data_IF_200037737061
#
_entry.id   IF_200037737061
#
_cell.length_a   1.000
_cell.length_b   1.000
_cell.length_c   1.000
_cell.angle_alpha   90.00
_cell.angle_beta   90.00
_cell.angle_gamma   90.00
#
_symmetry.space_group_name_H-M   'P 1'
#
loop_
_entity.id
_entity.type
_entity.pdbx_description
1 polymer ?
#
# COMPACT_ATOMS: atom_id res chain seq x y z
N UNK A 1 -7.39 -61.90 11.34
CA UNK A 1 -8.36 -62.63 9.89
C UNK A 1 -8.38 -61.44 9.09
N UNK A 2 -7.96 -61.57 8.35
CA UNK A 2 -8.35 -61.22 6.67
C UNK A 2 -8.88 -60.26 6.13
N UNK A 3 -8.83 -58.88 5.39
CA UNK A 3 -8.06 -59.54 4.18
C UNK A 3 -7.81 -58.33 3.37
N UNK A 4 -6.70 -57.88 3.00
CA UNK A 4 -6.18 -57.12 1.89
C UNK A 4 -6.72 -57.19 0.45
N UNK A 5 -7.01 -55.61 0.21
CA UNK A 5 -7.65 -55.99 -1.84
C UNK A 5 -6.38 -54.72 -2.05
N UNK A 6 -4.95 -54.84 -2.80
CA UNK A 6 -4.61 -54.20 -4.07
C UNK A 6 -5.82 -53.62 -4.92
N UNK A 7 -5.45 -52.53 -5.78
CA UNK A 7 -5.67 -52.76 -6.78
C UNK A 7 -4.85 -51.58 -7.51
N UNK A 8 -4.56 -51.83 -9.21
CA UNK A 8 -3.50 -51.73 -9.89
C UNK A 8 -3.28 -50.48 -10.64
N UNK A 9 -2.41 -50.31 -10.53
CA UNK A 9 -2.26 -48.99 -11.93
C UNK A 9 -2.42 -49.52 -13.15
N UNK A 10 -3.03 -49.05 -13.73
CA UNK A 10 -3.19 -48.61 -15.34
C UNK A 10 -2.14 -47.70 -16.01
N UNK A 11 -1.37 -47.57 -16.73
CA UNK A 11 -0.56 -46.37 -17.56
C UNK A 11 -1.02 -47.09 -19.06
N UNK A 12 -1.63 -46.03 -19.58
CA UNK A 12 -2.01 -45.93 -20.64
C UNK A 12 -1.11 -44.84 -21.52
N UNK A 13 0.16 -45.39 -22.68
CA UNK A 13 0.62 -44.81 -23.09
C UNK A 13 -0.34 -45.16 -24.63
N UNK A 14 -0.28 -43.36 -25.23
CA UNK A 14 -1.04 -43.74 -26.35
C UNK A 14 -0.61 -42.36 -27.57
N UNK A 15 0.51 -42.90 -27.94
CA UNK A 15 0.70 -42.48 -29.18
C UNK A 15 0.63 -41.24 -29.95
N UNK A 16 1.89 -40.24 -30.75
CA UNK A 16 1.99 -39.36 -31.43
C UNK A 16 1.34 -39.91 -32.61
N UNK A 17 0.20 -39.00 -33.64
CA UNK A 17 0.09 -38.88 -34.62
C UNK A 17 0.78 -37.46 -35.66
N UNK A 18 1.52 -37.73 -36.38
CA UNK A 18 1.86 -36.41 -36.68
C UNK A 18 0.82 -35.94 -37.81
N UNK A 19 0.26 -34.89 -37.93
CA UNK A 19 -0.24 -33.97 -39.05
C UNK A 19 0.07 -32.62 -39.33
N UNK A 20 1.44 -32.75 -40.74
CA UNK A 20 1.44 -31.67 -41.23
C UNK A 20 0.42 -31.03 -41.77
N UNK A 21 -0.15 -30.30 -41.15
CA UNK A 21 -1.00 -29.01 -42.62
C UNK A 21 -1.01 -27.62 -42.76
N UNK A 22 -0.26 -27.60 -43.62
CA UNK A 22 0.32 -26.43 -43.52
C UNK A 22 -0.49 -25.46 -44.80
N UNK A 23 -1.44 -24.47 -44.07
CA UNK A 23 -2.29 -23.02 -44.68
C UNK A 23 -1.99 -22.05 -43.80
N UNK A 24 -1.70 -20.85 -44.33
CA UNK A 24 -1.55 -19.88 -43.70
C UNK A 24 -3.08 -19.08 -43.69
N UNK A 25 -2.92 -18.84 -42.35
CA UNK A 25 -4.22 -17.83 -41.99
C UNK A 25 -3.91 -17.27 -40.78
N UNK A 26 -3.37 -15.89 -40.67
CA UNK A 26 -3.28 -14.66 -40.21
C UNK A 26 -3.98 -14.62 -39.42
N UNK A 27 -4.08 -15.34 -37.92
CA UNK A 27 -5.51 -15.20 -36.94
C UNK A 27 -4.12 -14.72 -36.00
N UNK A 28 -4.28 -13.25 -35.47
CA UNK A 28 -3.42 -12.99 -34.24
C UNK A 28 -4.52 -13.28 -33.74
N UNK A 29 -4.88 -14.18 -32.85
CA UNK A 29 -5.04 -14.21 -31.33
C UNK A 29 -5.07 -13.34 -30.33
N UNK A 30 -5.35 -12.31 -30.36
CA UNK A 30 -5.27 -11.27 -29.32
C UNK A 30 -5.67 -11.94 -27.99
N UNK A 31 -4.51 -12.51 -27.38
CA UNK A 31 -4.75 -12.80 -26.03
C UNK A 31 -4.42 -11.86 -25.28
N UNK A 32 -5.57 -11.50 -24.50
CA UNK A 32 -6.26 -10.86 -23.50
C UNK A 32 -4.73 -10.11 -22.79
N UNK A 33 -4.08 -8.71 -22.74
CA UNK A 33 -2.80 -8.68 -22.37
C UNK A 33 -3.72 -8.46 -20.34
N UNK A 34 -2.85 -9.19 -19.65
CA UNK A 34 -3.42 -9.45 -18.03
C UNK A 34 -2.02 -8.69 -17.53
N UNK A 35 -2.80 -7.69 -16.41
CA UNK A 35 -2.28 -6.88 -15.99
C UNK A 35 -2.76 -7.40 -13.95
N UNK A 36 -2.10 -7.46 -13.21
CA UNK A 36 -2.23 -7.87 -11.99
C UNK A 36 -1.36 -6.69 -11.43
N UNK A 37 -3.29 -6.22 -10.60
CA UNK A 37 -2.42 -4.84 -9.93
C UNK A 37 -2.83 -5.19 -8.08
N UNK A 38 -1.74 -5.33 -7.28
CA UNK A 38 -1.76 -5.37 -5.69
C UNK A 38 -2.00 -4.30 -4.97
N UNK A 39 -3.21 -4.12 -4.19
CA UNK A 39 -3.38 -3.29 -3.04
C UNK A 39 -3.11 -3.43 -1.93
N UNK A 40 -3.87 -2.50 -0.53
CA UNK A 40 -4.24 -3.35 0.70
C UNK A 40 -5.54 -2.58 0.76
N UNK A 41 -5.80 -2.18 2.73
CA UNK A 41 -7.30 -1.83 2.47
C UNK A 41 -6.89 -0.46 3.12
N UNK A 42 -8.42 0.46 3.33
CA UNK A 42 -8.36 1.79 3.69
C UNK A 42 -8.64 2.83 2.59
N UNK A 43 -9.02 4.04 3.30
CA UNK A 43 -9.46 5.15 2.37
C UNK A 43 -8.01 5.57 1.09
N UNK A 44 -6.55 5.36 1.99
CA UNK A 44 -5.59 5.97 0.79
C UNK A 44 -5.29 4.85 -0.05
N UNK A 45 -6.03 3.77 -0.33
CA UNK A 45 -6.00 2.99 -1.91
C UNK A 45 -7.47 3.66 -2.57
N UNK A 46 -8.25 4.58 -2.04
CA UNK A 46 -9.83 4.78 -3.24
C UNK A 46 -9.20 5.29 -4.22
N UNK A 47 -8.13 5.88 -4.84
CA UNK A 47 -7.96 6.00 -6.39
C UNK A 47 -7.90 4.75 -6.92
N UNK A 48 -7.56 3.44 -6.29
CA UNK A 48 -7.37 2.05 -7.08
C UNK A 48 -9.27 1.76 -6.71
N UNK A 49 -10.01 1.85 -6.31
CA UNK A 49 -11.38 1.24 -6.18
C UNK A 49 -11.78 2.40 -7.46
N UNK A 50 -11.89 3.50 -7.59
CA UNK A 50 -12.46 3.88 -7.99
C UNK A 50 -11.54 3.62 -10.00
N UNK A 51 -10.47 3.43 -10.09
CA UNK A 51 -9.85 2.97 -11.40
C UNK A 51 -11.22 1.61 -11.60
N UNK A 52 -10.93 0.58 -10.90
CA UNK A 52 -11.23 -0.77 -10.61
C UNK A 52 -12.96 -0.41 -11.32
N UNK A 53 -13.84 0.25 -10.24
CA UNK A 53 -15.09 0.66 -10.07
C UNK A 53 -15.96 1.24 -11.75
N UNK A 54 -14.51 1.84 -11.87
CA UNK A 54 -15.17 2.94 -13.67
C UNK A 54 -14.34 2.53 -14.90
N UNK A 55 -13.51 1.15 -14.24
CA UNK A 55 -13.14 0.36 -15.60
C UNK A 55 -12.04 1.04 -15.90
N UNK A 56 -10.92 2.45 -15.66
CA UNK A 56 -10.36 3.24 -16.18
C UNK A 56 -9.08 2.98 -16.77
N UNK A 57 -9.00 1.67 -16.51
CA UNK A 57 -7.69 1.03 -17.01
C UNK A 57 -7.67 0.67 -18.35
N UNK A 58 -9.01 -0.34 -18.47
CA UNK A 58 -9.91 -0.56 -19.95
C UNK A 58 -9.92 0.69 -20.75
N UNK A 59 -10.85 1.65 -20.11
CA UNK A 59 -10.77 2.77 -21.17
C UNK A 59 -9.85 3.49 -21.85
N UNK A 60 -8.25 3.18 -21.36
CA UNK A 60 -7.06 3.71 -21.60
C UNK A 60 -6.42 3.21 -22.47
N UNK A 61 -6.61 1.18 -22.35
CA UNK A 61 -5.53 0.26 -22.86
C UNK A 61 -6.95 -0.38 -23.15
N UNK A 62 -7.85 -0.73 -24.31
CA UNK A 62 -9.04 -1.84 -24.59
C UNK A 62 -8.42 -3.37 -24.73
N UNK A 63 -8.91 -3.97 -24.90
CA UNK A 63 -8.78 -5.72 -24.43
C UNK A 63 -7.80 -6.02 -22.83
N UNK A 64 -6.85 -5.44 -22.11
CA UNK A 64 -6.81 -5.72 -20.95
C UNK A 64 -7.58 -6.54 -20.14
N UNK A 65 -7.45 -7.26 -19.19
CA UNK A 65 -8.06 -7.86 -18.64
C UNK A 65 -6.99 -7.49 -16.93
N UNK A 66 -7.60 -6.85 -15.92
CA UNK A 66 -7.44 -6.59 -14.95
C UNK A 66 -7.53 -7.07 -13.55
N UNK A 67 -6.80 -7.72 -13.11
CA UNK A 67 -6.92 -8.46 -11.80
C UNK A 67 -6.68 -7.63 -10.61
N UNK A 68 -7.16 -7.71 -9.89
CA UNK A 68 -7.47 -6.95 -8.70
C UNK A 68 -7.15 -8.06 -7.02
N UNK A 69 -5.99 -8.05 -6.60
CA UNK A 69 -5.26 -8.29 -5.57
C UNK A 69 -5.06 -7.82 -4.07
N UNK A 70 -6.02 -7.98 -3.03
CA UNK A 70 -5.77 -7.32 -2.30
C UNK A 70 -4.77 -8.40 -0.97
N UNK A 71 -3.33 -7.30 -0.61
CA UNK A 71 -2.92 -8.00 -0.26
C UNK A 71 -2.63 -7.28 1.46
N UNK A 72 -1.98 -8.05 2.86
CA UNK A 72 -1.99 -7.40 3.77
C UNK A 72 -0.69 -6.24 4.44
N UNK A 73 0.30 -6.35 3.63
CA UNK A 73 0.95 -5.19 3.66
C UNK A 73 2.39 -4.76 2.41
N UNK A 74 2.92 -3.60 2.45
CA UNK A 74 3.77 -3.49 1.90
C UNK A 74 4.85 -4.55 1.15
N UNK A 75 5.09 -5.61 2.62
CA UNK A 75 6.34 -6.80 2.21
C UNK A 75 5.93 -7.68 1.28
N UNK A 76 4.29 -7.82 1.27
CA UNK A 76 3.75 -9.08 0.93
C UNK A 76 3.84 -8.31 -0.73
N UNK A 77 3.23 -7.04 -0.71
CA UNK A 77 3.37 -6.78 -2.36
C UNK A 77 5.19 -6.60 -2.94
N UNK A 78 5.97 -6.37 -2.20
CA UNK A 78 7.10 -6.72 -2.87
C UNK A 78 7.74 -7.98 -3.18
N UNK A 79 7.05 -9.07 -2.30
CA UNK A 79 7.35 -10.55 -2.43
C UNK A 79 6.25 -10.81 -3.89
N UNK A 80 5.54 -10.37 -3.71
CA UNK A 80 4.62 -9.96 -5.54
C UNK A 80 5.45 -9.67 -6.28
N UNK A 81 5.97 -8.77 -6.21
CA UNK A 81 6.79 -8.20 -7.51
C UNK A 81 8.01 -8.83 -7.97
N UNK A 82 8.67 -9.40 -6.82
CA UNK A 82 9.72 -10.30 -6.87
C UNK A 82 9.36 -11.77 -7.46
N UNK A 83 8.61 -11.86 -7.16
CA UNK A 83 7.83 -13.41 -7.88
C UNK A 83 7.50 -13.31 -9.61
N UNK A 84 6.94 -11.71 -9.62
CA UNK A 84 6.50 -11.60 -10.71
C UNK A 84 5.08 -11.98 -11.28
N UNK A 85 4.34 -12.27 -10.13
CA UNK A 85 3.11 -11.93 -9.70
C UNK A 85 2.35 -10.74 -9.73
N UNK A 86 2.74 -9.58 -9.42
CA UNK A 86 2.35 -8.08 -9.53
C UNK A 86 3.41 -7.33 -10.14
N UNK A 87 2.29 -6.71 -11.51
CA UNK A 87 2.77 -5.87 -12.43
C UNK A 87 2.12 -4.20 -11.69
N UNK A 88 1.64 -4.14 -11.21
CA UNK A 88 1.47 -2.88 -10.66
C UNK A 88 0.85 -2.77 -8.65
N UNK A 89 1.79 -1.92 -8.24
CA UNK A 89 1.29 -2.17 -6.41
C UNK A 89 0.80 -0.86 -5.66
N UNK A 90 -0.11 -0.17 -4.72
CA UNK A 90 0.04 0.20 -3.82
C UNK A 90 0.47 0.23 -2.66
N UNK A 91 1.38 1.10 -2.44
CA UNK A 91 1.99 0.58 -0.87
C UNK A 91 2.43 2.03 0.11
N UNK A 92 2.86 1.73 0.66
CA UNK A 92 3.21 3.26 2.08
C UNK A 92 4.91 3.60 1.14
N UNK A 93 4.97 4.34 1.88
CA UNK A 93 6.57 5.23 0.93
C UNK A 93 8.03 4.23 1.67
N UNK A 94 7.57 3.66 2.94
CA UNK A 94 8.88 3.21 3.39
C UNK A 94 9.35 1.86 2.74
N UNK A 95 7.83 1.22 2.76
CA UNK A 95 8.19 -0.22 1.78
C UNK A 95 8.53 -0.46 0.54
N UNK A 96 8.13 0.84 -0.48
CA UNK A 96 8.44 1.54 -1.83
C UNK A 96 10.24 1.33 -1.92
N UNK A 97 10.32 2.84 -1.13
CA UNK A 97 11.89 2.90 -0.46
C UNK A 97 12.43 1.26 -0.51
N UNK A 98 12.20 0.46 0.50
CA UNK A 98 12.91 -0.64 1.03
C UNK A 98 12.72 -1.16 -0.31
N UNK A 99 11.93 -1.83 -1.56
CA UNK A 99 11.54 -2.63 -2.31
C UNK A 99 13.44 -2.31 -3.39
N UNK A 100 12.80 -0.64 -3.52
CA UNK A 100 13.98 -0.50 -4.99
C UNK A 100 15.24 -0.44 -4.08
N UNK A 101 15.50 0.06 -3.16
CA UNK A 101 16.81 -0.30 -2.75
C UNK A 101 17.43 -1.43 -2.14
N UNK A 102 16.49 -2.30 -2.33
CA UNK A 102 16.84 -4.11 -2.24
C UNK A 102 17.00 -5.24 -3.58
N UNK A 103 16.39 -3.95 -4.83
CA UNK A 103 16.39 -4.49 -6.34
C UNK A 103 15.15 -5.29 -6.39
N UNK A 104 14.36 -5.08 -6.08
CA UNK A 104 13.08 -5.38 -6.68
C UNK A 104 12.34 -4.81 -7.73
N UNK A 105 12.19 -5.75 -8.95
CA UNK A 105 12.11 -5.08 -10.07
C UNK A 105 11.20 -3.93 -10.50
N UNK A 106 10.66 -3.28 -9.75
CA UNK A 106 9.83 -1.86 -9.76
C UNK A 106 10.46 -0.74 -9.78
N UNK A 107 9.99 0.51 -9.64
CA UNK A 107 10.04 1.59 -9.05
C UNK A 107 8.76 2.93 -8.87
N UNK A 108 8.61 3.52 -8.38
CA UNK A 108 7.47 4.44 -8.06
C UNK A 108 6.97 5.19 -9.32
N UNK A 109 5.82 4.63 -9.50
CA UNK A 109 5.34 5.60 -10.91
C UNK A 109 4.30 6.68 -10.66
N UNK A 110 3.78 6.76 -9.34
CA UNK A 110 2.80 7.95 -9.41
C UNK A 110 2.88 8.33 -7.65
N UNK A 111 2.47 9.09 -6.69
CA UNK A 111 2.03 9.12 -5.45
C UNK A 111 0.07 9.17 -5.61
N UNK A 112 0.16 8.12 -4.46
CA UNK A 112 -1.80 7.95 -5.02
C UNK A 112 -2.40 9.03 -3.59
N UNK A 113 -1.78 9.18 -2.45
CA UNK A 113 -2.29 9.74 -1.29
C UNK A 113 -1.63 10.25 -0.11
N UNK A 114 -2.00 11.44 0.65
CA UNK A 114 -1.57 11.58 1.81
C UNK A 114 -2.51 11.38 3.01
N UNK A 115 -2.18 10.76 3.81
CA UNK A 115 -3.68 10.76 4.91
C UNK A 115 -2.61 10.78 6.22
N UNK A 116 -3.86 11.15 7.05
CA UNK A 116 -2.78 11.38 8.34
C UNK A 116 -2.61 10.28 9.33
N UNK A 117 -1.79 10.34 9.76
CA UNK A 117 -0.93 9.11 10.80
C UNK A 117 -1.17 10.28 12.06
N UNK A 118 -1.35 9.26 13.07
CA UNK A 118 -1.34 9.65 14.61
C UNK A 118 -1.16 8.18 15.75
N UNK A 119 -0.57 8.53 16.68
CA UNK A 119 -0.44 7.59 17.59
C UNK A 119 -1.44 7.86 18.44
N UNK A 120 -2.91 6.93 18.53
CA UNK A 120 -4.12 6.77 19.57
C UNK A 120 -3.57 6.13 20.13
N UNK A 121 -4.16 6.46 21.94
CA UNK A 121 -3.93 5.99 22.87
C UNK A 121 -4.95 5.82 24.40
N UNK A 122 -5.21 4.40 24.39
CA UNK A 122 -6.00 4.59 26.00
C UNK A 122 -5.70 4.88 27.16
N UNK A 123 -4.75 5.20 27.25
CA UNK A 123 -4.00 5.84 28.47
C UNK A 123 -3.90 7.26 28.69
N UNK A 124 -4.55 7.82 29.76
CA UNK A 124 -4.27 9.37 29.56
C UNK A 124 -3.52 9.60 30.42
N UNK A 125 -2.58 8.91 30.88
CA UNK A 125 -1.20 9.21 31.28
C UNK A 125 -0.13 9.16 30.20
N UNK A 126 -0.35 9.09 29.06
CA UNK A 126 0.23 8.46 27.70
C UNK A 126 0.14 10.19 26.64
N UNK A 127 0.97 10.93 26.77
CA UNK A 127 0.90 12.23 26.03
C UNK A 127 1.78 12.60 24.47
N UNK A 128 3.06 11.86 25.34
CA UNK A 128 4.00 11.97 24.56
C UNK A 128 4.87 10.75 24.35
N UNK A 129 5.81 10.46 23.13
CA UNK A 129 6.71 9.59 23.54
C UNK A 129 7.50 8.62 24.63
N UNK A 130 7.84 9.92 24.88
CA UNK A 130 8.72 10.00 26.26
C UNK A 130 8.03 9.49 27.55
N UNK A 131 6.53 9.43 27.82
CA UNK A 131 6.03 8.78 28.89
C UNK A 131 5.69 7.49 28.39
N UNK A 132 5.74 6.72 27.12
CA UNK A 132 6.33 5.50 26.60
C UNK A 132 7.28 4.74 27.21
N UNK A 133 7.09 3.38 28.18
CA UNK A 133 8.46 3.04 28.73
C UNK A 133 8.29 0.93 28.24
N UNK A 134 6.92 0.50 28.61
CA UNK A 134 7.22 -1.16 28.67
C UNK A 134 5.59 -0.77 28.12
N UNK A 135 5.09 -0.01 27.75
CA UNK A 135 3.52 0.10 27.05
C UNK A 135 3.55 -0.41 25.72
N UNK A 136 2.64 -0.98 24.76
CA UNK A 136 2.65 -1.44 23.54
C UNK A 136 2.22 -0.78 22.72
N UNK A 137 2.97 -0.55 21.69
CA UNK A 137 2.27 -0.22 20.26
C UNK A 137 2.12 -0.68 19.28
N UNK A 138 0.40 -0.86 18.79
CA UNK A 138 0.20 -1.52 17.73
C UNK A 138 -0.06 -1.08 16.65
N UNK A 139 1.15 -1.20 15.47
CA UNK A 139 1.09 -1.07 14.02
C UNK A 139 1.07 -2.10 13.10
N UNK A 140 1.50 -1.95 11.69
CA UNK A 140 1.36 -3.21 10.71
C UNK A 140 2.14 -3.84 10.65
N UNK A 141 3.18 -3.73 10.56
CA UNK A 141 4.42 -4.62 10.71
C UNK A 141 5.85 -3.54 10.87
N UNK A 142 6.89 -4.39 11.45
CA UNK A 142 8.63 -3.83 10.99
C UNK A 142 8.72 -3.69 9.79
N UNK A 143 9.29 -2.57 9.29
CA UNK A 143 9.71 -1.84 7.61
C UNK A 143 8.58 -1.30 7.26
N UNK A 144 7.22 -1.30 7.71
CA UNK A 144 6.46 -0.69 7.93
C UNK A 144 6.24 1.33 7.19
N UNK A 145 5.42 2.24 6.45
CA UNK A 145 5.97 3.39 6.58
C UNK A 145 5.50 3.95 8.48
N UNK A 146 4.57 3.21 9.23
CA UNK A 146 4.24 3.17 10.53
C UNK A 146 5.43 3.14 11.49
N UNK A 147 6.20 1.84 11.13
CA UNK A 147 7.37 1.69 11.83
C UNK A 147 8.56 2.95 11.32
N UNK A 148 8.81 3.48 10.36
CA UNK A 148 9.86 4.64 10.54
C UNK A 148 9.58 5.86 10.50
N UNK A 149 7.83 6.31 11.04
CA UNK A 149 7.44 6.81 11.07
C UNK A 149 7.32 7.48 13.11
N UNK A 150 7.15 6.13 13.55
CA UNK A 150 7.52 5.86 14.68
C UNK A 150 9.03 6.14 15.05
N UNK A 151 10.15 5.60 14.45
CA UNK A 151 11.30 5.67 14.11
C UNK A 151 11.96 7.21 14.78
N UNK A 152 10.66 7.78 13.41
CA UNK A 152 11.21 9.56 13.17
C UNK A 152 11.08 10.37 14.22
N UNK A 153 9.82 10.07 15.03
CA UNK A 153 9.34 10.38 16.14
C UNK A 153 9.70 9.96 17.50
N UNK A 154 10.51 9.27 17.92
CA UNK A 154 11.16 8.66 18.72
C UNK A 154 13.20 9.25 18.43
N UNK A 155 13.46 9.15 17.34
CA UNK A 155 14.47 10.25 17.07
C UNK A 155 14.75 11.39 17.33
N UNK A 156 13.51 12.41 17.16
CA UNK A 156 13.39 13.66 17.23
C UNK A 156 13.29 14.28 19.25
N UNK A 157 12.50 12.68 19.80
CA UNK A 157 11.68 13.11 21.09
C UNK A 157 13.07 12.74 21.79
N UNK A 158 13.22 11.14 21.95
CA UNK A 158 14.11 10.72 22.23
C UNK A 158 15.29 10.41 21.85
N UNK A 159 15.93 10.89 21.40
CA UNK A 159 17.58 10.41 20.80
C UNK A 159 17.72 9.19 19.58
N UNK A 160 16.98 8.12 19.56
CA UNK A 160 17.09 7.40 19.38
C UNK A 160 16.24 6.66 18.32
N UNK A 161 16.28 6.40 16.86
CA UNK A 161 15.05 6.22 16.16
C UNK A 161 14.90 4.85 16.39
N UNK A 162 15.04 3.94 17.03
CA UNK A 162 15.07 2.22 17.56
C UNK A 162 14.53 2.40 19.15
N UNK A 163 14.56 3.16 19.61
CA UNK A 163 14.20 3.33 21.64
C UNK A 163 12.42 2.82 21.55
N UNK A 164 11.72 2.47 20.63
CA UNK A 164 10.40 2.33 20.66
C UNK A 164 10.50 0.56 20.02
N UNK A 165 11.60 0.18 19.27
CA UNK A 165 11.35 -0.83 18.81
C UNK A 165 10.77 -1.97 19.54
N UNK A 166 11.45 -2.46 20.77
CA UNK A 166 10.52 -3.48 21.82
C UNK A 166 9.12 -3.07 21.96
N UNK A 167 8.25 -2.20 22.16
CA UNK A 167 7.35 -1.82 22.17
C UNK A 167 6.19 -2.16 21.40
N UNK A 168 6.89 -2.38 19.96
CA UNK A 168 6.00 -2.84 18.62
C UNK A 168 5.01 -4.27 18.75
N UNK A 169 3.80 -4.11 18.42
CA UNK A 169 3.35 -5.29 17.97
C UNK A 169 2.85 -5.12 17.11
N UNK A 170 2.75 -6.14 16.13
CA UNK A 170 2.62 -5.80 15.12
C UNK A 170 1.48 -6.92 14.34
N UNK A 171 0.14 -5.66 13.94
CA UNK A 171 -1.33 -6.67 13.85
C UNK A 171 -1.77 -5.27 12.72
N UNK A 172 -2.40 -6.19 11.86
CA UNK A 172 -3.55 -5.05 10.68
C UNK A 172 -4.11 -3.87 11.79
N UNK A 173 -4.66 -2.61 10.59
CA UNK A 173 -5.16 -1.68 11.45
C UNK A 173 -6.76 -2.09 12.28
N UNK A 174 -7.40 -2.71 11.39
CA UNK A 174 -8.59 -3.07 12.10
C UNK A 174 -8.79 -3.90 13.53
N UNK A 175 -7.44 -5.21 13.86
CA UNK A 175 -7.03 -6.06 14.75
C UNK A 175 -6.19 -4.50 15.83
N UNK A 176 -5.43 -3.65 15.55
CA UNK A 176 -5.02 -3.05 16.31
C UNK A 176 -5.91 -2.10 17.01
N UNK A 177 -6.88 -1.76 16.09
CA UNK A 177 -8.17 -0.71 16.87
C UNK A 177 -8.87 -1.57 18.02
N UNK A 178 -9.03 -2.83 17.48
CA UNK A 178 -9.58 -4.01 18.38
C UNK A 178 -8.79 -4.06 19.68
N UNK A 179 -7.90 -4.09 19.73
CA UNK A 179 -6.56 -4.35 20.41
C UNK A 179 -6.30 -3.09 21.91
N UNK A 180 -6.72 -1.74 21.07
CA UNK A 180 -6.34 -0.32 21.53
C UNK A 180 -7.81 -0.25 22.42
N UNK A 181 -9.06 -0.46 21.93
CA UNK A 181 -10.14 -0.40 22.59
C UNK A 181 -10.34 -1.57 23.39
N UNK A 182 -10.15 -2.70 23.37
CA UNK A 182 -10.20 -4.01 24.71
C UNK A 182 -8.73 -3.54 25.42
N UNK A 183 -7.36 -2.49 25.35
CA UNK A 183 -6.65 -2.29 26.36
C UNK A 183 -5.94 -3.63 26.45
N UNK A 184 -5.53 -4.61 25.21
CA UNK A 184 -4.78 -5.33 24.87
C UNK A 184 -3.31 -4.46 24.43
N UNK A 185 -3.22 -3.52 24.06
CA UNK A 185 -2.35 -2.74 23.86
C UNK A 185 -2.54 -1.48 24.34
N UNK A 186 -1.79 -0.31 24.35
CA UNK A 186 -1.69 0.54 25.15
C UNK A 186 -1.69 1.86 23.95
N UNK A 187 -0.97 2.09 22.75
CA UNK A 187 -0.84 2.60 21.53
C UNK A 187 -1.35 1.77 20.60
N UNK A 188 -1.83 2.86 19.53
CA UNK A 188 -1.62 2.24 17.76
C UNK A 188 -1.09 3.49 17.43
N UNK A 189 -0.44 3.21 16.28
CA UNK A 189 0.25 4.12 15.33
C UNK A 189 -0.89 3.65 14.26
N UNK A 190 -1.80 4.65 13.57
CA UNK A 190 -2.28 4.34 12.59
C UNK A 190 -2.90 5.71 11.67
N UNK A 191 -3.87 5.40 10.51
CA UNK A 191 -4.01 5.96 9.68
C UNK A 191 -5.66 6.18 9.28
N UNK A 192 -6.24 7.16 8.36
CA UNK A 192 -7.30 7.16 7.82
C UNK A 192 -7.81 5.43 7.79
N UNK A 193 -9.18 5.01 7.88
CA UNK A 193 -10.18 5.75 8.69
C UNK A 193 -9.91 5.10 10.29
N UNK A 194 -9.28 3.92 10.25
CA UNK A 194 -8.91 4.35 11.46
C UNK A 194 -8.60 5.30 12.78
N UNK A 195 -7.57 6.18 12.19
CA UNK A 195 -8.25 7.44 13.23
C UNK A 195 -9.13 8.27 13.82
N UNK A 196 -10.10 8.02 12.65
CA UNK A 196 -10.82 8.47 12.88
C UNK A 196 -12.33 8.08 13.82
N UNK A 197 -12.21 6.92 13.57
CA UNK A 197 -13.01 5.49 13.81
C UNK A 197 -12.28 5.52 15.72
N UNK A 198 -11.21 5.61 15.92
CA UNK A 198 -10.41 5.71 17.51
C UNK A 198 -10.92 7.29 17.69
N UNK A 199 -10.52 8.03 17.35
CA UNK A 199 -10.75 9.70 17.81
C UNK A 199 -12.39 9.69 18.22
N UNK A 200 -13.64 8.83 17.51
CA UNK A 200 -14.12 9.13 18.33
C UNK A 200 -15.04 7.93 19.09
N UNK A 201 -14.50 7.60 19.67
CA UNK A 201 -14.43 6.84 20.81
C UNK A 201 -14.27 7.30 22.24
N UNK A 202 -14.84 6.89 22.73
CA UNK A 202 -14.23 7.58 24.26
C UNK A 202 -13.63 6.89 25.31
N UNK A 203 -12.74 7.82 25.84
CA UNK A 203 -11.24 7.19 26.72
C UNK A 203 -9.94 7.11 25.35
N UNK A 204 -10.32 7.47 24.37
CA UNK A 204 -9.03 7.18 23.20
C UNK A 204 -8.82 8.91 23.17
N UNK A 205 -7.04 9.26 23.38
CA UNK A 205 -6.49 10.43 22.90
C UNK A 205 -5.16 10.15 22.08
N UNK A 206 -5.18 11.36 21.07
CA UNK A 206 -3.73 11.75 20.24
C UNK A 206 -2.61 11.46 21.51
N UNK A 207 -1.34 11.03 20.94
CA UNK A 207 -0.13 11.25 21.82
C UNK A 207 0.59 12.08 20.84
N UNK A 208 1.43 13.54 21.20
CA UNK A 208 2.07 14.13 20.27
C UNK A 208 3.02 13.71 20.12
N UNK A 209 3.61 14.88 18.70
CA UNK A 209 5.32 14.43 18.46
C UNK A 209 5.03 13.90 16.64
N UNK A 210 4.05 12.94 16.38
CA UNK A 210 3.95 12.48 14.99
C UNK A 210 4.35 13.61 14.14
N UNK A 211 3.15 14.76 14.01
CA UNK A 211 2.84 15.69 13.01
C UNK A 211 4.54 16.30 12.42
N UNK A 212 4.95 16.58 13.64
CA UNK A 212 5.95 17.53 13.80
C UNK A 212 7.27 17.02 12.80
N UNK A 213 7.28 15.49 12.58
CA UNK A 213 7.56 14.93 12.09
C UNK A 213 7.73 14.53 10.42
N UNK A 214 6.54 14.23 10.54
CA UNK A 214 5.97 14.02 9.76
C UNK A 214 4.47 14.61 9.34
N UNK A 215 4.67 16.03 8.70
CA UNK A 215 3.57 17.17 8.37
C UNK A 215 2.17 16.37 7.32
N UNK A 216 1.04 16.61 7.63
CA UNK A 216 0.01 15.91 6.87
C UNK A 216 0.24 16.57 5.49
N UNK A 217 0.20 15.92 4.62
CA UNK A 217 0.05 16.41 2.93
C UNK A 217 1.89 15.40 2.62
N UNK A 218 2.39 14.63 3.40
CA UNK A 218 3.22 14.53 2.72
C UNK A 218 3.26 12.21 1.83
N UNK A 219 3.58 12.19 1.30
CA UNK A 219 2.90 10.95 0.71
C UNK A 219 2.70 10.03 1.53
N UNK A 220 1.73 9.10 1.44
CA UNK A 220 1.40 7.98 2.14
C UNK A 220 1.62 6.58 1.50
N UNK A 221 0.55 6.53 0.54
CA UNK A 221 0.95 5.48 -0.44
C UNK A 221 1.55 6.15 -2.06
N UNK A 222 2.00 5.62 -2.15
CA UNK A 222 2.69 5.62 -4.23
C UNK A 222 2.07 4.37 -4.79
N UNK A 223 1.43 4.58 -5.96
CA UNK A 223 1.95 3.24 -7.22
C UNK A 223 3.08 3.17 -6.98
N UNK A 224 3.62 1.71 -7.40
CA UNK A 224 4.15 1.27 -8.19
C UNK A 224 4.42 0.32 -9.16
N UNK A 225 5.08 0.16 -9.67
CA UNK A 225 5.29 -0.68 -11.57
C UNK A 225 6.05 -1.31 -11.68
N UNK A 226 5.89 -2.32 -12.37
CA UNK A 226 7.33 -3.15 -12.98
C UNK A 226 7.88 -2.78 -13.76
N UNK A 227 10.24 -2.64 -13.52
CA UNK A 227 10.15 -2.44 -14.77
C UNK A 227 9.96 -2.85 -15.96
N UNK A 228 9.79 -4.27 -16.23
CA UNK A 228 8.79 -5.02 -17.48
C UNK A 228 7.65 -4.43 -17.74
N UNK A 229 6.80 -4.05 -17.06
CA UNK A 229 5.60 -3.27 -17.78
C UNK A 229 6.26 -1.82 -18.11
N UNK A 230 7.13 -1.03 -17.63
CA UNK A 230 7.41 0.36 -18.24
C UNK A 230 8.32 -0.16 -19.37
N UNK A 231 8.74 -0.99 -19.42
CA UNK A 231 9.93 -1.02 -20.33
C UNK A 231 9.65 -2.22 -21.84
N UNK A 232 8.55 -2.78 -21.62
CA UNK A 232 7.96 -3.92 -22.71
C UNK A 232 6.63 -3.44 -22.95
N UNK A 233 5.41 -2.88 -22.24
CA UNK A 233 4.72 -2.24 -22.56
C UNK A 233 4.26 -0.56 -21.94
N UNK A 234 5.36 0.40 -22.48
CA UNK A 234 4.67 1.76 -22.27
C UNK A 234 3.56 2.33 -22.62
N UNK A 235 2.59 1.28 -23.55
CA UNK A 235 1.33 2.46 -23.62
C UNK A 235 0.26 1.87 -22.73
N UNK A 236 0.65 0.32 -21.89
CA UNK A 236 -0.39 0.01 -21.14
C UNK A 236 0.16 0.42 -19.79
N UNK A 237 1.76 1.08 -19.46
CA UNK A 237 2.10 1.68 -17.97
C UNK A 237 1.24 2.98 -18.16
N UNK A 238 1.37 3.90 -19.46
CA UNK A 238 0.94 4.84 -19.70
C UNK A 238 -0.80 4.78 -19.58
N UNK A 239 -1.32 3.95 -19.34
CA UNK A 239 -2.83 3.75 -19.15
C UNK A 239 -3.19 3.66 -17.98
N UNK A 240 -2.29 3.19 -16.74
CA UNK A 240 -2.35 2.84 -15.86
C UNK A 240 -2.42 4.22 -15.09
N UNK A 241 -1.16 4.98 -15.44
CA UNK A 241 -0.91 6.41 -14.75
C UNK A 241 -2.06 7.03 -15.58
N UNK A 242 -2.50 7.36 -16.42
CA UNK A 242 -3.94 7.84 -16.91
C UNK A 242 -4.43 7.49 -16.65
N UNK A 243 -4.93 6.37 -15.73
CA UNK A 243 -6.52 5.96 -15.22
C UNK A 243 -6.18 6.41 -13.53
N UNK A 244 -5.01 6.46 -12.86
CA UNK A 244 -4.53 6.97 -11.72
C UNK A 244 -4.84 8.72 -11.39
N UNK A 245 -4.49 9.21 -12.91
CA UNK A 245 -4.86 10.39 -12.53
C UNK A 245 -5.99 10.94 -13.13
N UNK A 246 -7.17 9.94 -13.70
CA UNK A 246 -8.29 10.66 -13.86
C UNK A 246 -9.03 10.07 -12.44
N UNK A 247 -8.71 9.22 -11.80
CA UNK A 247 -9.48 8.69 -10.44
C UNK A 247 -9.27 9.45 -9.55
N UNK A 248 -7.66 10.15 -9.36
CA UNK A 248 -7.31 11.05 -8.53
C UNK A 248 -8.51 12.56 -8.82
N UNK A 249 -8.42 12.84 -9.68
CA UNK A 249 -9.03 14.10 -10.11
C UNK A 249 -10.50 13.77 -9.95
N UNK A 250 -11.09 12.69 -10.20
CA UNK A 250 -12.65 12.42 -10.09
C UNK A 250 -12.86 12.44 -8.60
N UNK A 251 -11.99 12.21 -7.85
CA UNK A 251 -12.16 11.72 -6.12
C UNK A 251 -12.44 13.32 -5.58
N UNK A 252 -11.01 14.05 -6.21
CA UNK A 252 -11.39 15.54 -5.71
C UNK A 252 -12.35 16.40 -6.20
N UNK A 253 -12.90 16.04 -7.15
CA UNK A 253 -13.95 16.92 -8.04
C UNK A 253 -15.56 16.59 -7.23
N UNK A 254 -15.61 14.91 -6.75
CA UNK A 254 -16.87 14.29 -6.95
C UNK A 254 -17.29 13.71 -5.71
N UNK A 255 -16.50 14.82 -4.59
CA UNK A 255 -16.57 14.03 -2.88
C UNK A 255 -17.75 13.48 -2.37
N UNK A 256 -18.94 13.96 -2.69
CA UNK A 256 -20.26 13.35 -2.57
C UNK A 256 -20.22 11.62 -3.19
N UNK A 257 -20.20 11.80 -4.33
CA UNK A 257 -20.31 10.36 -5.17
C UNK A 257 -19.25 9.56 -4.91
N UNK A 258 -18.13 9.86 -4.33
CA UNK A 258 -17.15 9.20 -3.80
C UNK A 258 -16.90 8.51 -2.61
N UNK A 259 -17.82 9.37 -1.84
CA UNK A 259 -18.04 9.20 -0.56
C UNK A 259 -19.30 8.06 -0.67
N UNK A 260 -20.54 7.87 -1.61
CA UNK A 260 -21.42 6.73 -1.84
C UNK A 260 -20.54 5.56 -2.55
N UNK A 261 -19.49 5.48 -3.14
CA UNK A 261 -19.09 4.66 -3.49
C UNK A 261 -17.93 3.75 -2.30
N UNK A 262 -17.36 4.56 -1.68
CA UNK A 262 -16.32 3.97 -0.48
C UNK A 262 -17.20 3.85 0.43
N UNK A 263 -18.38 4.25 1.12
CA UNK A 263 -18.71 3.87 2.48
C UNK A 263 -18.89 2.56 2.65
N UNK A 264 -19.36 2.21 2.01
CA UNK A 264 -20.16 0.65 2.87
C UNK A 264 -18.52 -0.59 2.43
N UNK A 265 -17.41 0.26 1.77
CA UNK A 265 -16.38 -0.95 2.04
C UNK A 265 -15.69 -0.59 3.33
N UNK A 266 -16.08 0.40 4.10
CA UNK A 266 -15.48 0.93 5.44
C UNK A 266 -16.80 0.96 6.43
N UNK A 267 -17.93 -0.15 6.24
CA UNK A 267 -18.98 0.29 7.05
C UNK A 267 -18.99 1.46 7.76
N UNK A 268 -19.35 2.23 6.89
CA UNK A 268 -20.24 3.64 7.45
C UNK A 268 -21.09 3.79 6.53
N UNK A 269 -21.51 5.16 6.93
CA UNK A 269 -22.73 5.68 5.96
C UNK A 269 -21.89 6.91 5.19
N UNK A 270 -22.36 7.19 4.15
CA UNK A 270 -21.93 8.21 3.19
C UNK A 270 -22.09 10.06 3.57
N UNK A 271 -22.31 9.91 4.36
CA UNK A 271 -22.22 11.40 5.25
C UNK A 271 -20.74 11.60 6.39
N UNK A 272 -20.61 10.01 6.97
CA UNK A 272 -19.42 10.14 7.44
C UNK A 272 -18.32 9.82 6.61
N UNK A 273 -18.36 9.07 5.36
CA UNK A 273 -17.23 9.17 4.57
C UNK A 273 -17.15 10.49 4.13
N UNK A 274 -18.32 10.93 3.40
CA UNK A 274 -18.10 12.77 2.88
C UNK A 274 -17.00 13.49 4.07
N UNK A 275 -17.79 13.62 5.06
CA UNK A 275 -16.62 14.38 6.39
C UNK A 275 -15.10 13.59 5.97
N UNK A 276 -14.39 12.48 6.27
CA UNK A 276 -13.72 12.19 6.08
C UNK A 276 -12.31 12.58 4.98
N UNK A 277 -13.65 12.32 3.81
CA UNK A 277 -12.92 13.04 2.18
C UNK A 277 -13.02 14.33 2.50
N UNK A 278 -13.15 14.92 3.51
CA UNK A 278 -13.13 16.76 3.35
C UNK A 278 -12.15 17.07 4.36
N UNK A 279 -11.66 16.13 5.05
CA UNK A 279 -10.52 16.37 6.22
C UNK A 279 -9.28 16.83 5.54
N UNK A 280 -8.36 18.25 5.96
CA UNK A 280 -7.48 18.68 4.93
C UNK A 280 -6.34 17.58 5.10
N UNK A 281 -6.17 16.67 6.16
CA UNK A 281 -5.23 16.00 6.17
C UNK A 281 -5.50 14.62 5.19
N UNK A 282 -6.37 14.65 4.32
CA UNK A 282 -6.83 13.50 3.38
C UNK A 282 -6.54 14.37 2.17
N UNK A 283 -5.40 13.54 1.50
CA UNK A 283 -5.42 14.54 0.30
C UNK A 283 -4.88 13.04 -0.99
N UNK A 284 -5.58 13.37 -2.25
CA UNK A 284 -5.54 12.73 -3.19
C UNK A 284 -4.72 13.61 -4.30
N UNK A 285 -3.35 13.19 -4.40
CA UNK A 285 -2.53 14.14 -5.56
C UNK A 285 -1.56 12.60 -6.09
N UNK A 286 -1.11 12.93 -7.44
CA UNK A 286 -0.42 12.30 -8.06
C UNK A 286 1.21 13.12 -8.18
N UNK A 287 1.62 13.71 -7.49
CA UNK A 287 2.62 14.41 -7.10
C UNK A 287 3.19 13.92 -5.64
N UNK A 288 4.48 13.50 -5.75
CA UNK A 288 5.24 12.82 -3.90
C UNK A 288 6.17 13.95 -3.64
N UNK A 289 6.04 13.68 -2.57
CA UNK A 289 6.14 14.93 -1.32
C UNK A 289 6.38 14.01 -0.26
N UNK A 290 8.01 14.25 0.24
CA UNK A 290 8.48 13.87 1.36
C UNK A 290 9.76 12.89 1.21
N UNK A 291 9.33 11.74 -0.17
CA UNK A 291 10.37 10.74 -0.57
C UNK A 291 11.52 10.40 0.21
N UNK A 292 12.50 11.40 -0.14
CA UNK A 292 13.38 11.63 -0.20
C UNK A 292 13.68 11.93 1.15
N UNK A 293 13.31 12.77 1.84
CA UNK A 293 13.23 12.74 3.50
C UNK A 293 13.29 11.96 4.00
N UNK A 294 12.47 10.85 4.09
CA UNK A 294 12.09 9.65 4.23
C UNK A 294 13.20 8.07 4.01
N UNK A 295 13.48 8.17 2.76
CA UNK A 295 14.62 7.64 2.03
C UNK A 295 16.04 7.86 3.07
N UNK A 296 16.21 9.34 3.07
CA UNK A 296 17.65 9.95 3.67
C UNK A 296 17.82 9.50 5.16
N UNK A 297 16.58 9.65 5.88
CA UNK A 297 16.01 9.01 7.69
C UNK A 297 16.13 7.68 7.85
N UNK A 298 16.02 6.64 6.35
CA UNK A 298 15.97 5.61 6.82
C UNK A 298 16.90 4.92 6.25
N UNK A 299 17.96 5.85 5.69
CA UNK A 299 19.55 5.05 5.52
C UNK A 299 20.31 5.57 6.23
N UNK A 300 19.95 7.14 7.29
CA UNK A 300 21.05 7.24 8.43
C UNK A 300 20.62 6.56 9.41
N UNK A 301 19.65 6.40 9.77
CA UNK A 301 19.23 5.23 11.12
C UNK A 301 19.11 3.87 10.85
N UNK A 302 19.40 3.00 9.78
CA UNK A 302 19.78 1.98 9.18
C UNK A 302 18.67 1.09 9.10
N UNK A 303 17.36 1.77 8.89
CA UNK A 303 16.28 1.49 8.04
C UNK A 303 16.37 0.47 7.05
N UNK A 304 17.29 0.45 5.99
CA UNK A 304 18.01 0.13 4.65
C UNK A 304 18.95 -0.91 5.55
N UNK A 305 19.04 -1.98 4.49
CA UNK A 305 19.67 -3.10 4.43
C UNK A 305 21.32 -2.58 3.46
N UNK A 306 20.53 -1.75 2.45
CA UNK A 306 21.24 -1.49 1.20
C UNK A 306 21.66 -0.04 1.28
N UNK A 307 22.79 0.73 1.07
CA UNK A 307 22.57 2.01 0.70
C UNK A 307 21.73 2.68 0.24
N UNK A 308 21.01 3.98 0.97
CA UNK A 308 20.11 4.86 0.21
C UNK A 308 20.30 4.98 -1.62
N UNK A 309 18.99 5.41 -1.78
CA UNK A 309 19.34 6.38 -3.32
C UNK A 309 19.80 7.59 -3.03
N UNK A 310 20.42 8.04 -3.80
CA UNK A 310 20.92 9.51 -4.14
C UNK A 310 19.65 10.82 -4.40
N UNK A 311 19.01 10.23 -5.35
CA UNK A 311 18.34 11.19 -6.24
C UNK A 311 16.99 10.25 -5.99
N UNK A 312 15.70 10.81 -6.10
CA UNK A 312 14.18 10.44 -6.96
C UNK A 312 14.22 9.55 -8.00
N UNK A 313 15.31 9.82 -8.69
CA UNK A 313 15.41 9.17 -10.00
C UNK A 313 15.71 7.63 -10.31
N UNK A 314 16.62 7.53 -8.45
CA UNK A 314 16.73 6.23 -8.26
C UNK A 314 15.56 5.23 -7.78
N UNK A 315 14.68 6.22 -7.14
CA UNK A 315 13.38 5.44 -7.08
C UNK A 315 12.28 5.26 -7.89
N UNK A 316 12.11 6.39 -9.05
CA UNK A 316 11.14 6.51 -9.40
C UNK A 316 11.44 6.47 -10.98
N UNK A 317 10.56 6.28 -11.75
CA UNK A 317 10.00 6.20 -13.34
C UNK A 317 10.77 8.02 -13.70
N UNK A 318 10.80 8.40 -15.00
CA UNK A 318 10.84 9.88 -15.65
C UNK A 318 10.02 10.94 -15.52
N UNK A 319 8.57 9.90 -15.47
CA UNK A 319 7.15 10.50 -15.38
C UNK A 319 6.68 11.65 -13.87
N UNK A 320 7.68 10.80 -13.01
CA UNK A 320 7.06 11.24 -11.35
C UNK A 320 7.32 12.75 -11.28
N UNK A 321 6.47 13.46 -10.31
CA UNK A 321 7.10 14.47 -10.27
C UNK A 321 6.79 14.94 -8.78
N UNK A 322 7.58 15.42 -8.61
CA UNK A 322 7.95 15.43 -6.59
C UNK A 322 9.32 15.43 -6.45
N UNK A 323 9.09 15.44 -5.09
CA UNK A 323 10.05 14.93 -3.94
C UNK A 323 10.50 13.92 -3.22
#
# INVERSE_FOLDING_TARGET
MRKAKKIAAAAIAALMAFGLSACGGDSSESGSEQLTIAHQYGMAYAPFEVMKEQNLIEKYYEGVEVEWATLNSGSAINEGFASGDVDVGAMGVAPAITGVTSGVPYKIAANMSAQPHRIMTNNENINSLSDITDEKIALVNIGSIQHVLLGMAADAELGDAHALDNNIVAMAHPDGMSALLSGSVDCQLTTSPYVFKEAAEDGISEVEGLESVWPDGNSFILMVASNDLYEENPELYQAVVSALEEAVSWINENKEEAAEMLCEAEDVDAETMLSWLNDPACVYSTETKGVMDMASFMDENGFLENEGPESMSDLAFDNVEGN
#
